data_IF_295985423649
#
_entry.id   IF_295985423649
#
_cell.length_a   1.000
_cell.length_b   1.000
_cell.length_c   1.000
_cell.angle_alpha   90.00
_cell.angle_beta   90.00
_cell.angle_gamma   90.00
#
_symmetry.space_group_name_H-M   'P 1'
#
loop_
_entity.id
_entity.type
_entity.pdbx_description
1 polymer ?
#
# COMPACT_ATOMS: atom_id res chain seq x y z
N UNK A 1 -13.94 -17.78 1.92
CA UNK A 1 -14.40 -16.56 2.34
C UNK A 1 -14.44 -16.57 2.90
N UNK A 2 -14.14 -16.99 2.71
CA UNK A 2 -13.92 -16.19 3.08
C UNK A 2 -14.46 -15.57 3.88
N UNK A 3 -13.70 -16.11 3.35
CA UNK A 3 -14.33 -15.34 4.02
C UNK A 3 -14.58 -14.83 4.76
N UNK A 4 -14.35 -15.42 4.14
CA UNK A 4 -14.61 -14.70 4.74
C UNK A 4 -14.46 -14.00 5.64
N UNK A 5 -14.75 -14.58 5.38
CA UNK A 5 -15.03 -13.80 6.40
C UNK A 5 -15.13 -13.54 7.00
N UNK A 6 -15.36 -13.58 6.68
CA UNK A 6 -15.04 -12.55 6.92
C UNK A 6 -15.37 -11.76 7.45
N UNK A 7 -15.47 -11.95 7.55
CA UNK A 7 -15.42 -11.21 7.90
C UNK A 7 -15.48 -10.55 8.79
N UNK A 8 -15.85 -10.22 8.74
CA UNK A 8 -15.79 -9.46 9.80
C UNK A 8 -15.65 -9.36 10.77
N UNK A 9 -15.53 -9.04 10.65
CA UNK A 9 -15.03 -8.66 11.21
C UNK A 9 -14.73 -8.44 12.13
N UNK A 10 -14.67 -7.90 12.40
CA UNK A 10 -14.16 -7.36 13.27
C UNK A 10 -13.57 -7.14 13.35
N UNK A 11 -13.04 -6.64 13.42
CA UNK A 11 -12.71 -6.38 14.18
C UNK A 11 -11.54 -5.74 14.04
N UNK A 12 -11.17 -5.66 14.45
CA UNK A 12 -10.08 -5.75 14.78
C UNK A 12 -9.06 -5.45 14.40
N UNK A 13 -8.68 -5.55 14.85
CA UNK A 13 -7.31 -4.89 14.61
C UNK A 13 -6.59 -4.89 13.75
N UNK A 14 -7.44 -5.73 13.43
CA UNK A 14 -6.47 -5.98 13.56
C UNK A 14 -5.96 -6.43 12.12
N UNK A 15 -5.13 -5.52 11.62
CA UNK A 15 -4.70 -5.64 10.04
C UNK A 15 -3.09 -5.48 10.67
N UNK A 16 -2.72 -6.84 11.21
CA UNK A 16 -2.13 -7.41 11.66
C UNK A 16 -0.62 -6.23 12.31
N UNK A 17 -1.54 -5.70 13.04
CA UNK A 17 -0.63 -4.41 13.50
C UNK A 17 -0.60 -3.14 12.89
N UNK A 18 -1.01 -3.12 11.68
CA UNK A 18 -1.14 -2.07 10.79
C UNK A 18 -2.18 -1.07 11.48
N UNK A 19 -1.97 0.29 10.57
CA UNK A 19 -2.81 1.27 11.71
C UNK A 19 -4.28 1.47 10.39
N UNK A 20 -4.07 0.83 9.39
CA UNK A 20 -5.39 0.65 9.06
C UNK A 20 -4.97 -0.48 8.08
N UNK A 21 -6.32 -0.70 6.97
CA UNK A 21 -6.78 -1.93 6.17
C UNK A 21 -6.41 -1.33 5.07
N UNK A 22 -6.16 -0.34 4.97
CA UNK A 22 -5.66 0.20 3.00
C UNK A 22 -4.38 0.03 3.05
N UNK A 23 -3.42 0.36 4.67
CA UNK A 23 -2.15 0.14 4.93
C UNK A 23 -1.48 -1.31 4.49
N UNK A 24 -2.12 -1.87 5.57
CA UNK A 24 -1.95 -3.74 5.40
C UNK A 24 -2.33 -3.94 3.84
N UNK A 25 -3.24 -3.97 3.11
CA UNK A 25 -3.26 -4.14 1.74
C UNK A 25 -2.55 -3.85 0.88
N UNK A 26 -1.93 -2.47 1.14
CA UNK A 26 -0.94 -2.18 0.07
C UNK A 26 0.45 -3.05 0.24
N UNK A 27 0.68 -3.11 1.81
CA UNK A 27 2.00 -3.91 2.09
C UNK A 27 1.99 -5.34 2.22
N UNK A 28 0.86 -6.31 1.95
CA UNK A 28 0.52 -7.42 1.36
C UNK A 28 0.56 -7.43 0.18
N UNK A 29 0.40 -6.72 -1.10
CA UNK A 29 0.66 -6.98 -2.32
C UNK A 29 2.37 -6.63 -2.49
N UNK A 30 2.98 -5.44 -1.94
CA UNK A 30 4.11 -5.27 -2.11
C UNK A 30 5.02 -6.14 -1.60
N UNK A 31 4.60 -6.69 -1.06
CA UNK A 31 5.36 -7.69 -0.44
C UNK A 31 5.39 -9.30 -1.33
N UNK A 32 4.42 -9.46 -1.34
CA UNK A 32 4.25 -10.98 -1.68
C UNK A 32 3.91 -10.69 -3.45
N UNK A 33 4.11 -10.02 -4.26
CA UNK A 33 4.50 -10.01 -5.81
C UNK A 33 5.65 -9.79 -6.08
N UNK A 34 6.88 -9.98 -6.79
CA UNK A 34 7.98 -10.26 -6.65
C UNK A 34 8.32 -8.89 -7.69
N UNK A 35 7.58 -8.53 -8.37
CA UNK A 35 7.62 -7.16 -9.21
C UNK A 35 7.84 -6.60 -7.90
N UNK A 36 6.70 -6.04 -7.53
CA UNK A 36 6.49 -5.03 -6.59
C UNK A 36 7.26 -4.99 -5.62
N UNK A 37 7.85 -6.42 -5.08
CA UNK A 37 8.86 -6.25 -3.87
C UNK A 37 10.08 -5.82 -4.12
N UNK A 38 10.77 -6.08 -5.79
CA UNK A 38 11.89 -6.09 -6.27
C UNK A 38 11.86 -4.36 -6.12
N UNK A 39 10.86 -3.24 -6.69
CA UNK A 39 10.28 -2.33 -7.20
C UNK A 39 10.71 -1.69 -5.41
N UNK A 40 10.45 -1.94 -4.46
CA UNK A 40 9.67 -1.23 -3.38
C UNK A 40 11.24 -1.29 -2.30
N UNK A 41 12.22 -2.73 -2.85
CA UNK A 41 13.43 -2.74 -2.20
C UNK A 41 14.61 -1.96 -2.77
N UNK A 42 13.97 -1.55 -4.60
CA UNK A 42 14.95 -0.88 -4.95
C UNK A 42 14.42 0.84 -4.44
N UNK A 43 14.04 1.35 -3.77
CA UNK A 43 13.14 2.46 -3.40
C UNK A 43 13.87 3.07 -2.24
N UNK A 44 13.82 1.75 -1.03
CA UNK A 44 14.58 1.76 0.00
C UNK A 44 16.23 1.94 0.14
N UNK A 45 16.78 0.98 -0.92
CA UNK A 45 18.38 1.66 -1.58
C UNK A 45 18.65 2.40 -1.78
N UNK A 46 17.80 3.06 -2.97
CA UNK A 46 18.29 4.21 -3.70
C UNK A 46 17.70 5.90 -3.16
N UNK A 47 17.18 5.53 -2.04
CA UNK A 47 16.84 7.01 -1.14
C UNK A 47 16.92 7.21 0.25
N UNK A 48 16.31 8.19 0.43
CA UNK A 48 16.37 7.98 2.51
C UNK A 48 15.16 8.97 2.67
N UNK A 49 15.04 8.92 4.14
CA UNK A 49 14.30 9.72 4.88
C UNK A 49 12.86 9.99 3.94
N UNK A 50 11.99 11.21 3.97
CA UNK A 50 10.86 11.50 3.01
C UNK A 50 10.98 10.96 2.19
N UNK A 51 11.91 10.98 1.04
CA UNK A 51 11.88 10.57 -0.44
C UNK A 51 11.73 9.44 -0.29
N UNK A 52 12.12 8.31 0.51
CA UNK A 52 11.06 7.08 0.54
C UNK A 52 10.03 7.05 0.06
N UNK A 53 9.11 7.41 1.23
CA UNK A 53 7.78 7.61 1.54
C UNK A 53 6.99 8.28 0.62
N UNK A 54 7.57 9.43 -0.48
CA UNK A 54 7.21 10.03 -1.27
C UNK A 54 7.44 9.25 -3.01
N UNK A 55 8.63 8.53 -2.76
CA UNK A 55 8.80 7.49 -3.81
C UNK A 55 8.24 6.19 -3.94
N UNK A 56 7.47 6.01 -2.94
CA UNK A 56 7.08 4.76 -2.49
C UNK A 56 5.60 4.95 -3.27
N UNK A 57 4.84 5.83 -2.63
CA UNK A 57 3.60 6.37 -3.04
C UNK A 57 3.74 6.80 -4.48
N UNK A 58 4.25 7.25 -5.09
CA UNK A 58 4.29 7.68 -6.86
C UNK A 58 4.68 6.08 -7.25
N UNK A 59 5.42 5.33 -7.09
CA UNK A 59 5.52 3.97 -7.34
C UNK A 59 3.99 3.34 -7.13
N UNK A 60 3.45 2.94 -6.29
CA UNK A 60 2.02 2.71 -5.94
C UNK A 60 1.04 3.55 -7.33
N UNK A 61 0.93 4.37 -6.78
CA UNK A 61 -0.01 5.30 -7.61
C UNK A 61 0.40 4.87 -9.39
N UNK A 62 1.50 4.84 -9.47
CA UNK A 62 1.96 4.29 -11.31
C UNK A 62 1.43 2.79 -11.45
N UNK A 63 1.57 1.80 -10.55
CA UNK A 63 0.81 0.86 -10.73
C UNK A 63 -0.44 1.24 -10.88
N UNK A 64 -0.93 1.69 -9.84
CA UNK A 64 -2.70 1.02 -10.33
C UNK A 64 -3.71 1.96 -11.16
N UNK A 65 -3.05 3.36 -10.78
CA UNK A 65 -3.85 4.27 -12.04
C UNK A 65 -2.90 4.65 -13.26
N UNK A 66 -4.34 4.19 -14.01
CA UNK A 66 -4.08 4.59 -15.72
C UNK A 66 -4.56 6.12 -16.00
N UNK A 67 -3.16 6.31 -16.88
CA UNK A 67 -2.94 7.85 -17.23
C UNK A 67 -4.54 8.56 -17.74
N UNK A 68 -5.49 7.51 -18.24
CA UNK A 68 -6.51 8.30 -19.00
C UNK A 68 -7.94 7.69 -17.89
N UNK A 69 -7.78 7.25 -16.58
CA UNK A 69 -8.72 6.72 -15.37
C UNK A 69 -9.58 8.28 -15.14
N UNK A 70 -10.61 8.67 -15.20
CA UNK A 70 -11.33 9.45 -14.76
C UNK A 70 -12.99 8.72 -14.14
N UNK A 71 -13.88 9.47 -13.56
CA UNK A 71 -14.71 9.15 -12.22
C UNK A 71 -14.63 8.65 -11.33
N UNK A 72 -15.67 7.48 -11.53
CA UNK A 72 -15.52 6.82 -9.78
C UNK A 72 -14.26 5.97 -10.13
N UNK A 73 -13.77 5.22 -11.27
CA UNK A 73 -12.86 4.39 -11.03
C UNK A 73 -11.49 4.93 -9.92
N UNK A 74 -11.41 6.12 -10.48
CA UNK A 74 -10.40 7.03 -10.60
C UNK A 74 -9.97 7.34 -9.10
N UNK A 75 -11.99 7.82 -8.54
CA UNK A 75 -11.94 8.82 -7.43
C UNK A 75 -11.54 7.37 -6.40
N UNK A 76 -12.38 6.33 -6.60
CA UNK A 76 -12.26 5.21 -5.37
C UNK A 76 -10.46 5.30 -5.39
N UNK A 77 -9.74 5.00 -6.63
CA UNK A 77 -8.41 4.45 -6.59
C UNK A 77 -7.89 5.61 -4.98
N UNK A 78 -8.23 6.72 -5.96
CA UNK A 78 -7.45 7.96 -4.97
C UNK A 78 -7.74 7.99 -3.56
N UNK A 79 -9.40 7.49 -3.28
CA UNK A 79 -9.38 7.57 -1.96
C UNK A 79 -8.86 6.60 -1.01
N UNK A 80 -8.75 5.29 -1.44
CA UNK A 80 -7.93 4.06 -0.68
C UNK A 80 -6.29 4.54 -0.80
N UNK A 81 -5.82 5.15 -1.97
CA UNK A 81 -4.45 5.56 -1.89
C UNK A 81 -4.03 6.14 -0.86
N UNK A 82 -5.19 7.43 -0.73
CA UNK A 82 -4.67 8.79 0.48
C UNK A 82 -4.84 8.19 1.84
N UNK A 83 -5.49 6.90 2.28
CA UNK A 83 -5.56 6.27 3.70
C UNK A 83 -4.37 5.61 4.07
N UNK A 84 -3.42 5.31 2.83
CA UNK A 84 -2.12 4.27 3.06
C UNK A 84 -1.55 5.62 3.58
N UNK A 85 -0.76 4.50 4.80
CA UNK A 85 0.12 5.52 5.70
C UNK A 85 1.35 4.85 4.73
N UNK A 86 2.04 5.46 4.14
CA UNK A 86 3.41 5.19 3.25
C UNK A 86 4.65 4.99 4.29
N UNK A 87 4.66 6.36 5.21
CA UNK A 87 5.64 5.72 6.58
C UNK A 87 5.58 4.55 6.95
N UNK A 88 4.48 4.16 7.52
CA UNK A 88 4.81 2.76 8.14
C UNK A 88 5.25 1.54 7.53
N UNK A 89 4.71 2.21 6.16
CA UNK A 89 5.17 0.40 5.36
C UNK A 89 6.93 0.19 4.92
N UNK A 90 7.01 1.82 5.15
CA UNK A 90 8.71 1.88 4.49
C UNK A 90 9.38 1.88 6.00
N UNK A 91 9.00 1.66 7.29
CA UNK A 91 9.75 1.96 8.47
C UNK A 91 9.49 0.47 8.81
N UNK A 92 7.94 -0.54 8.25
CA UNK A 92 8.46 -1.88 8.81
C UNK A 92 9.10 -2.29 7.44
N UNK A 93 9.59 -2.14 6.35
CA UNK A 93 10.57 -2.44 5.90
C UNK A 93 12.09 -2.39 5.72
N UNK A 94 12.33 -1.35 6.30
CA UNK A 94 13.90 -1.07 6.74
C UNK A 94 14.55 -2.13 7.72
N UNK A 95 13.63 -3.26 8.28
CA UNK A 95 14.40 -3.57 8.84
C UNK A 95 15.75 -4.97 8.53
#
# INVERSE_FOLDING_TARGET
>A
MTYETLSTQTVTTEYNGWSNYETWLVSLWLNNEECYYHELQDILRDYEGQERIEELEQACRFIVERHDDTGLRADLINAVLSRVNWQEIVENNLE
#
